data_IF_276786996326
#
_entry.id   IF_276786996326
#
_cell.length_a   1.000
_cell.length_b   1.000
_cell.length_c   1.000
_cell.angle_alpha   90.00
_cell.angle_beta   90.00
_cell.angle_gamma   90.00
#
_symmetry.space_group_name_H-M   'P 1'
#
loop_
_entity.id
_entity.type
_entity.pdbx_description
1 polymer ?
#
# COMPACT_ATOMS: atom_id res chain seq x y z
N UNK A 1 22.16 -65.29 -56.93
CA UNK A 1 22.79 -64.66 -57.79
C UNK A 1 22.64 -63.18 -57.88
N UNK A 2 23.49 -62.47 -56.68
CA UNK A 2 23.65 -60.76 -56.72
C UNK A 2 22.56 -60.24 -56.05
N UNK A 3 22.50 -60.01 -54.72
CA UNK A 3 23.89 -58.83 -54.13
C UNK A 3 23.19 -57.60 -54.75
N UNK A 4 22.51 -56.46 -54.30
CA UNK A 4 23.00 -54.64 -53.92
C UNK A 4 21.67 -54.91 -52.38
N UNK A 5 22.54 -54.12 -52.04
CA UNK A 5 22.41 -53.84 -50.65
C UNK A 5 22.56 -52.05 -50.81
N UNK A 6 21.02 -51.47 -50.24
CA UNK A 6 20.78 -50.05 -50.36
C UNK A 6 20.36 -49.45 -49.14
N UNK A 7 21.34 -49.01 -48.24
CA UNK A 7 21.16 -48.52 -47.21
C UNK A 7 20.16 -46.95 -47.79
N UNK A 8 19.14 -47.04 -47.08
CA UNK A 8 18.40 -45.14 -46.72
C UNK A 8 18.55 -45.03 -45.66
N UNK A 9 19.26 -44.12 -45.45
CA UNK A 9 19.53 -43.37 -43.62
C UNK A 9 18.28 -42.41 -43.64
N UNK A 10 17.54 -43.06 -43.04
CA UNK A 10 16.03 -41.78 -42.53
C UNK A 10 16.56 -41.36 -41.47
N UNK A 11 16.93 -40.00 -41.29
CA UNK A 11 16.76 -39.31 -40.24
C UNK A 11 15.89 -38.36 -39.43
N UNK A 12 15.56 -39.09 -38.40
CA UNK A 12 14.53 -39.35 -37.47
C UNK A 12 14.61 -38.07 -36.12
N UNK A 13 14.27 -36.78 -36.74
CA UNK A 13 14.65 -35.31 -35.97
C UNK A 13 13.47 -35.90 -35.09
N UNK A 14 14.11 -36.44 -33.63
CA UNK A 14 13.24 -36.39 -32.49
C UNK A 14 13.02 -34.70 -32.12
N UNK A 15 11.78 -34.09 -32.39
CA UNK A 15 11.33 -32.97 -31.56
C UNK A 15 11.34 -33.17 -30.66
N UNK A 16 12.58 -32.71 -29.55
CA UNK A 16 12.01 -32.28 -27.95
C UNK A 16 11.21 -31.09 -27.55
N UNK A 17 10.40 -32.16 -27.52
CA UNK A 17 8.80 -30.55 -26.64
C UNK A 17 9.76 -30.47 -25.25
N UNK A 18 10.11 -29.64 -24.68
CA UNK A 18 10.43 -28.80 -23.73
C UNK A 18 8.87 -28.48 -23.22
N UNK A 19 8.34 -29.35 -22.59
CA UNK A 19 6.75 -29.06 -21.77
C UNK A 19 7.80 -27.93 -20.57
N UNK A 20 7.11 -26.67 -21.02
CA UNK A 20 7.54 -25.83 -20.00
C UNK A 20 6.29 -25.88 -18.14
N UNK A 21 6.74 -26.42 -17.85
CA UNK A 21 6.21 -26.49 -16.37
C UNK A 21 5.68 -25.32 -15.84
N UNK A 22 4.62 -24.51 -16.38
CA UNK A 22 4.40 -22.91 -15.51
C UNK A 22 3.82 -23.47 -14.23
N UNK A 23 4.81 -23.70 -13.11
CA UNK A 23 5.23 -23.61 -11.77
C UNK A 23 3.97 -22.62 -11.37
N UNK A 24 2.30 -22.91 -11.09
CA UNK A 24 1.65 -22.09 -10.22
C UNK A 24 2.01 -21.62 -8.73
N UNK A 25 3.16 -20.77 -8.80
CA UNK A 25 3.03 -20.79 -7.00
C UNK A 25 1.23 -20.69 -6.67
N UNK A 26 1.13 -22.08 -5.71
CA UNK A 26 0.25 -21.60 -5.09
C UNK A 26 -0.22 -20.73 -4.44
N UNK A 27 -0.67 -19.72 -4.28
CA UNK A 27 -1.30 -18.57 -3.66
C UNK A 27 -1.19 -18.61 -2.06
N UNK A 28 -0.79 -18.20 -1.47
CA UNK A 28 -0.19 -18.61 -0.18
C UNK A 28 -1.33 -17.00 0.30
N UNK A 29 -2.64 -17.48 1.07
CA UNK A 29 -3.95 -16.68 1.57
C UNK A 29 -3.35 -15.87 2.94
N UNK A 30 -1.89 -16.28 3.29
CA UNK A 30 -1.48 -14.88 4.09
C UNK A 30 -0.44 -14.03 3.44
N UNK A 31 -0.40 -13.58 2.06
CA UNK A 31 0.27 -12.92 1.20
C UNK A 31 -0.50 -11.50 1.07
N UNK A 32 0.08 -10.25 1.41
CA UNK A 32 -0.80 -8.85 0.67
C UNK A 32 -0.83 -9.31 -0.07
N UNK A 33 -2.11 -8.38 -0.49
CA UNK A 33 -2.84 -7.99 -2.12
C UNK A 33 -2.61 -6.92 -2.47
N UNK A 34 -1.63 -6.67 -3.50
CA UNK A 34 -1.69 -5.18 -4.00
C UNK A 34 -2.62 -5.14 -5.47
N UNK A 35 -3.67 -4.34 -5.26
CA UNK A 35 -4.33 -4.11 -6.96
C UNK A 35 -3.78 -2.86 -6.96
N UNK A 36 -2.91 -2.71 -8.21
CA UNK A 36 -3.13 -1.09 -9.05
C UNK A 36 -3.56 -0.84 -10.07
N UNK A 37 -4.72 0.10 -10.16
CA UNK A 37 -5.75 0.42 -10.77
C UNK A 37 -4.85 2.11 -11.87
N UNK A 38 -4.49 1.58 -13.05
CA UNK A 38 -4.19 2.53 -14.04
C UNK A 38 -5.36 3.10 -14.58
N UNK A 39 -5.81 4.65 -14.15
CA UNK A 39 -6.84 5.62 -14.79
C UNK A 39 -6.80 5.73 -16.04
N UNK A 40 -7.62 6.55 -16.68
CA UNK A 40 -7.00 7.25 -18.54
C UNK A 40 -6.50 7.79 -18.37
N UNK A 41 -5.07 7.64 -19.27
CA UNK A 41 -3.77 8.81 -19.27
C UNK A 41 -4.11 10.20 -19.96
N UNK A 42 -4.95 10.11 -20.71
CA UNK A 42 -5.26 11.71 -21.47
C UNK A 42 -4.40 11.48 -22.59
N UNK A 43 -3.45 11.43 -22.33
CA UNK A 43 -1.89 11.61 -23.53
C UNK A 43 -1.28 10.53 -23.37
N UNK A 44 -0.01 10.56 -24.17
CA UNK A 44 0.85 9.24 -24.17
C UNK A 44 1.79 9.37 -22.95
N UNK A 45 2.54 10.88 -22.95
CA UNK A 45 2.77 11.29 -21.53
C UNK A 45 2.82 10.70 -20.31
N UNK A 46 1.68 10.88 -20.13
CA UNK A 46 0.79 10.19 -18.93
C UNK A 46 0.96 9.07 -18.67
N UNK A 47 0.90 7.95 -20.15
CA UNK A 47 0.57 6.36 -20.44
C UNK A 47 1.59 6.40 -19.85
N UNK A 48 3.11 6.70 -20.34
CA UNK A 48 4.43 6.37 -19.94
C UNK A 48 4.60 6.12 -18.71
N UNK A 49 3.99 7.68 -17.94
CA UNK A 49 4.57 7.92 -16.47
C UNK A 49 3.80 6.82 -15.38
N UNK A 50 2.45 6.39 -15.83
CA UNK A 50 1.52 5.35 -15.05
C UNK A 50 2.31 4.40 -14.99
N UNK A 51 2.30 3.50 -16.57
CA UNK A 51 3.31 2.26 -16.43
C UNK A 51 4.45 2.35 -15.66
N UNK A 52 4.99 3.22 -15.72
CA UNK A 52 6.43 3.42 -15.00
C UNK A 52 6.43 3.46 -13.34
N UNK A 53 4.99 3.91 -13.04
CA UNK A 53 4.68 4.04 -11.41
C UNK A 53 4.45 2.49 -11.56
N UNK A 54 3.62 1.76 -11.72
CA UNK A 54 2.71 0.41 -11.93
C UNK A 54 3.91 -0.10 -12.03
N UNK A 55 5.17 -0.43 -12.80
CA UNK A 55 5.72 -1.41 -12.52
C UNK A 55 6.83 -0.97 -11.21
N UNK A 56 6.81 0.28 -10.75
CA UNK A 56 7.46 0.16 -9.19
C UNK A 56 6.86 -0.62 -7.92
N UNK A 57 5.66 -0.47 -8.47
CA UNK A 57 4.50 -1.00 -7.31
C UNK A 57 4.90 -2.67 -7.65
N UNK A 58 4.62 -3.42 -9.21
CA UNK A 58 4.95 -4.88 -9.16
C UNK A 58 6.30 -5.29 -8.67
N UNK A 59 7.36 -4.48 -8.51
CA UNK A 59 8.82 -4.99 -8.47
C UNK A 59 8.59 -4.79 -6.79
N UNK A 60 7.64 -4.10 -6.06
CA UNK A 60 7.73 -3.68 -4.63
C UNK A 60 7.19 -5.18 -4.18
N UNK A 61 6.09 -5.45 -5.01
CA UNK A 61 5.44 -7.04 -4.77
C UNK A 61 6.05 -8.22 -5.19
N UNK A 62 6.68 -8.30 -5.91
CA UNK A 62 8.09 -9.38 -6.01
C UNK A 62 8.86 -9.48 -4.99
N UNK A 63 9.52 -8.03 -4.50
CA UNK A 63 10.32 -8.13 -3.69
C UNK A 63 9.77 -8.30 -1.87
N UNK A 64 8.35 -8.39 -1.97
CA UNK A 64 7.57 -8.90 -0.93
C UNK A 64 6.91 -9.95 -0.65
N UNK A 65 7.01 -10.40 -1.89
CA UNK A 65 6.28 -12.23 -2.36
C UNK A 65 4.60 -11.19 -2.11
N UNK A 66 4.19 -10.31 -2.56
CA UNK A 66 3.15 -10.02 -2.45
C UNK A 66 2.49 -10.41 -3.74
N UNK A 67 1.15 -10.73 -3.73
CA UNK A 67 0.12 -10.99 -5.26
C UNK A 67 -0.07 -9.53 -5.76
N UNK A 68 0.00 -9.25 -6.80
CA UNK A 68 0.08 -8.18 -7.91
C UNK A 68 -0.99 -8.32 -8.76
N UNK A 69 -1.93 -7.41 -8.72
CA UNK A 69 -3.10 -7.33 -9.82
C UNK A 69 -3.17 -6.07 -10.45
N UNK A 70 -2.91 -6.07 -11.69
CA UNK A 70 -3.03 -4.60 -12.50
C UNK A 70 -4.41 -4.40 -12.88
N UNK A 71 -5.09 -3.33 -13.39
CA UNK A 71 -6.55 -3.02 -14.42
C UNK A 71 -5.39 -1.47 -14.73
N UNK A 72 -5.91 -1.42 -16.17
CA UNK A 72 -5.69 -0.24 -16.82
C UNK A 72 -4.53 -0.40 -17.83
N UNK A 73 -3.68 -0.91 -17.82
CA UNK A 73 -2.12 -1.36 -18.37
C UNK A 73 -2.43 -2.20 -19.84
N UNK A 74 -3.15 -3.48 -19.79
CA UNK A 74 -3.85 -4.60 -20.79
C UNK A 74 -4.57 -3.62 -21.83
N UNK A 75 -4.73 -4.02 -22.55
CA UNK A 75 -6.13 -4.29 -23.80
C UNK A 75 -7.26 -4.55 -22.80
N UNK A 76 -8.51 -3.73 -23.13
CA UNK A 76 -9.97 -3.93 -22.57
C UNK A 76 -10.27 -5.92 -23.45
N UNK A 77 -10.79 -6.69 -22.84
CA UNK A 77 -11.22 -7.76 -23.11
C UNK A 77 -12.68 -8.02 -23.53
N UNK A 78 -13.54 -6.41 -23.41
CA UNK A 78 -14.31 -6.09 -23.44
C UNK A 78 -15.53 -5.46 -22.25
N UNK A 79 -14.73 -6.27 -21.36
CA UNK A 79 -15.31 -5.53 -19.40
C UNK A 79 -14.56 -4.12 -19.29
N UNK A 80 -15.64 -3.29 -18.62
CA UNK A 80 -15.01 -2.03 -18.37
C UNK A 80 -13.87 -2.27 -16.85
N UNK A 81 -12.56 -1.04 -17.00
CA UNK A 81 -12.13 -1.48 -15.88
C UNK A 81 -12.53 -1.20 -14.52
N UNK A 82 -13.52 -0.70 -14.16
CA UNK A 82 -14.46 -0.52 -13.07
C UNK A 82 -15.32 -1.81 -13.08
N UNK A 83 -15.65 -2.32 -13.96
CA UNK A 83 -16.39 -3.66 -13.88
C UNK A 83 -15.17 -4.68 -13.30
N UNK A 84 -14.29 -4.60 -13.91
CA UNK A 84 -13.45 -5.61 -13.19
C UNK A 84 -12.48 -5.02 -12.00
N UNK A 85 -12.53 -4.03 -11.53
CA UNK A 85 -12.23 -3.28 -10.23
C UNK A 85 -13.45 -3.90 -9.21
N UNK A 86 -14.54 -4.03 -9.30
CA UNK A 86 -15.81 -4.19 -8.78
C UNK A 86 -15.79 -5.88 -8.79
N UNK A 87 -15.35 -6.85 -9.94
CA UNK A 87 -15.60 -8.06 -9.68
C UNK A 87 -14.13 -8.38 -8.77
N UNK A 88 -13.03 -7.81 -9.10
CA UNK A 88 -11.30 -8.10 -8.07
C UNK A 88 -12.03 -7.88 -7.19
N UNK A 89 -12.52 -7.08 -6.29
CA UNK A 89 -12.75 -6.55 -5.05
C UNK A 89 -13.83 -7.50 -4.69
N UNK A 90 -14.79 -7.69 -5.37
CA UNK A 90 -15.71 -8.68 -4.47
C UNK A 90 -15.78 -10.45 -4.65
N UNK A 91 -14.31 -10.79 -5.25
CA UNK A 91 -13.94 -12.36 -5.24
C UNK A 91 -12.75 -11.98 -4.09
N UNK A 92 -12.38 -11.02 -3.67
CA UNK A 92 -10.86 -10.71 -2.81
C UNK A 92 -11.49 -11.43 -1.30
N UNK A 93 -10.56 -11.64 -1.04
CA UNK A 93 -10.74 -12.55 0.61
C UNK A 93 -10.95 -11.43 1.43
N UNK A 94 -12.47 -11.15 2.03
CA UNK A 94 -12.56 -10.17 3.21
C UNK A 94 -12.76 -9.99 4.58
N UNK A 95 -11.91 -10.97 5.10
CA UNK A 95 -11.63 -11.56 6.29
C UNK A 95 -10.27 -12.26 6.46
N UNK A 96 -9.44 -11.82 6.38
CA UNK A 96 -7.94 -12.52 6.36
C UNK A 96 -6.88 -11.18 7.08
N UNK A 97 -5.60 -12.07 7.81
CA UNK A 97 -4.47 -10.94 8.88
C UNK A 97 -3.93 -10.15 7.23
N UNK A 98 -4.10 -10.48 6.43
CA UNK A 98 -2.85 -10.32 5.51
C UNK A 98 -3.45 -9.17 4.69
N UNK A 99 -2.64 -7.76 4.25
CA UNK A 99 -3.24 -6.40 3.69
C UNK A 99 -3.82 -6.62 2.44
N UNK A 100 -4.42 -6.16 2.13
CA UNK A 100 -4.92 -5.55 1.03
C UNK A 100 -4.98 -3.97 0.24
N UNK A 101 -3.60 -3.44 -0.37
CA UNK A 101 -3.54 -2.41 -1.05
C UNK A 101 -3.98 -1.95 -1.86
N UNK A 102 -5.30 -1.09 -2.08
CA UNK A 102 -5.81 -0.51 -3.26
C UNK A 102 -5.11 0.89 -3.89
N UNK A 103 -4.21 0.90 -4.74
CA UNK A 103 -3.53 1.86 -5.51
C UNK A 103 -3.91 2.65 -6.82
N UNK A 104 -4.53 3.89 -6.64
CA UNK A 104 -5.31 4.29 -7.92
C UNK A 104 -4.31 5.47 -8.73
N UNK A 105 -3.82 5.39 -9.70
CA UNK A 105 -2.66 5.75 -10.72
C UNK A 105 -3.41 6.59 -11.32
N UNK A 106 -3.91 8.07 -12.02
CA UNK A 106 -4.61 8.84 -12.90
C UNK A 106 -4.86 9.98 -12.44
N UNK A 107 -5.72 10.49 -13.42
CA UNK A 107 -6.10 11.84 -13.11
C UNK A 107 -7.84 11.15 -12.03
N UNK A 108 -7.71 12.51 -11.17
CA UNK A 108 -9.23 12.49 -10.34
C UNK A 108 -10.53 13.63 -10.91
N UNK A 109 -11.41 13.95 -10.81
CA UNK A 109 -12.17 15.19 -11.38
C UNK A 109 -13.42 15.05 -10.28
N UNK A 110 -13.08 16.87 -9.57
CA UNK A 110 -14.40 17.21 -8.67
C UNK A 110 -15.07 18.03 -8.86
N UNK A 111 -16.46 18.11 -8.90
CA UNK A 111 -17.58 18.69 -9.59
C UNK A 111 -17.57 19.99 -8.55
N UNK A 112 -17.30 20.05 -7.20
CA UNK A 112 -17.78 21.05 -5.86
C UNK A 112 -18.49 20.07 -5.34
N UNK A 113 -19.03 18.63 -5.74
CA UNK A 113 -19.96 17.96 -4.39
C UNK A 113 -19.49 16.26 -4.81
N UNK A 114 -19.14 16.09 -5.98
CA UNK A 114 -19.03 14.34 -6.17
C UNK A 114 -17.33 14.65 -6.87
N UNK A 115 -16.49 13.30 -5.75
CA UNK A 115 -15.20 13.50 -6.33
C UNK A 115 -15.11 12.09 -7.03
N UNK A 116 -14.63 11.74 -8.59
CA UNK A 116 -14.17 10.46 -9.27
C UNK A 116 -12.67 10.51 -9.63
N UNK A 117 -12.17 9.24 -9.37
CA UNK A 117 -10.95 8.85 -10.72
C UNK A 117 -11.44 8.20 -11.68
N UNK A 118 -11.01 8.78 -12.27
CA UNK A 118 -11.10 8.63 -13.78
C UNK A 118 -10.33 7.30 -14.69
N UNK A 119 -11.04 6.82 -14.62
CA UNK A 119 -11.14 5.03 -15.24
C UNK A 119 -10.60 5.20 -17.19
N UNK A 120 -10.32 4.17 -17.93
CA UNK A 120 -10.60 3.56 -19.10
C UNK A 120 -11.86 3.31 -18.95
N UNK A 121 -12.92 4.30 -19.35
CA UNK A 121 -14.28 3.72 -19.28
C UNK A 121 -15.27 4.59 -18.12
N UNK A 122 -16.34 4.09 -17.94
CA UNK A 122 -17.01 4.51 -16.18
C UNK A 122 -16.47 5.02 -15.10
N UNK A 123 -15.77 6.30 -15.05
CA UNK A 123 -15.66 6.38 -13.73
C UNK A 123 -15.87 6.17 -12.72
N UNK A 124 -15.02 6.07 -11.10
CA UNK A 124 -15.56 5.48 -10.07
C UNK A 124 -15.53 6.79 -8.95
N UNK A 125 -16.78 6.96 -8.27
CA UNK A 125 -16.54 7.68 -6.88
C UNK A 125 -16.08 7.30 -5.56
N UNK A 126 -16.60 8.21 -4.62
CA UNK A 126 -15.78 8.06 -3.37
C UNK A 126 -17.20 7.15 -2.85
N UNK A 127 -18.12 7.59 -3.03
CA UNK A 127 -19.52 6.74 -2.19
C UNK A 127 -19.41 5.35 -3.17
N UNK A 128 -19.35 5.28 -4.07
CA UNK A 128 -19.43 3.72 -4.69
C UNK A 128 -18.01 3.13 -4.14
N UNK A 129 -17.03 3.65 -4.50
CA UNK A 129 -16.06 2.66 -3.83
C UNK A 129 -15.71 2.06 -1.81
N UNK A 130 -16.10 3.01 -1.22
CA UNK A 130 -16.61 3.23 -0.29
C UNK A 130 -17.51 2.14 0.44
N UNK A 131 -18.78 1.98 -0.86
CA UNK A 131 -20.01 0.78 -0.85
C UNK A 131 -19.08 -0.52 -0.73
N UNK A 132 -18.48 -0.60 -1.90
CA UNK A 132 -17.34 -2.13 -2.18
C UNK A 132 -16.72 -2.48 -1.39
N UNK A 133 -15.92 -1.32 -0.60
CA UNK A 133 -14.96 -1.78 0.54
C UNK A 133 -15.10 -2.27 1.96
N UNK A 134 -17.10 -1.62 1.80
CA UNK A 134 -17.47 -1.88 3.22
C UNK A 134 -17.62 -3.53 4.10
N UNK A 135 -17.09 -4.52 3.53
CA UNK A 135 -17.91 -5.68 4.34
C UNK A 135 -16.06 -5.86 4.55
N UNK A 136 -14.92 -5.56 4.22
CA UNK A 136 -13.72 -5.62 4.54
C UNK A 136 -13.38 -5.57 6.13
N UNK A 137 -12.71 -6.57 6.33
CA UNK A 137 -12.98 -6.72 7.97
C UNK A 137 -10.83 -7.07 7.90
N UNK A 138 -10.50 -6.71 7.03
CA UNK A 138 -8.85 -6.92 7.06
C UNK A 138 -8.45 -5.83 7.13
N UNK A 139 -6.58 -5.36 7.23
CA UNK A 139 -5.94 -4.08 7.26
C UNK A 139 -6.03 -3.57 5.56
N UNK A 140 -6.65 -2.59 5.23
CA UNK A 140 -6.72 -2.36 3.76
C UNK A 140 -5.74 -0.53 3.74
N UNK A 141 -4.63 -0.77 3.02
CA UNK A 141 -4.51 0.84 2.32
C UNK A 141 -4.96 1.23 1.19
N UNK A 142 -6.10 2.17 0.96
CA UNK A 142 -6.20 2.80 -0.19
C UNK A 142 -5.17 3.88 -0.51
N UNK A 143 -4.65 4.19 -1.11
CA UNK A 143 -3.69 5.56 -2.16
C UNK A 143 -4.48 5.66 -3.34
N UNK A 144 -4.59 7.20 -3.05
CA UNK A 144 -5.21 7.81 -4.41
C UNK A 144 -4.42 9.02 -4.89
N UNK A 145 -3.70 8.46 -5.54
CA UNK A 145 -2.53 9.14 -6.31
C UNK A 145 -3.42 10.39 -7.17
N UNK A 146 -4.30 10.45 -7.07
CA UNK A 146 -5.05 11.48 -8.16
C UNK A 146 -5.00 12.58 -7.78
N UNK A 147 -5.24 14.05 -8.84
CA UNK A 147 -5.77 15.08 -8.73
C UNK A 147 -7.54 14.74 -8.15
N UNK A 148 -7.08 16.10 -7.17
CA UNK A 148 -8.66 16.03 -6.60
C UNK A 148 -9.69 14.86 -5.70
N UNK A 149 -8.01 14.12 -5.23
CA UNK A 149 -8.51 12.81 -4.60
C UNK A 149 -8.96 12.80 -2.39
N UNK A 150 -8.87 14.32 -2.40
CA UNK A 150 -8.87 14.44 -1.04
C UNK A 150 -10.47 14.06 -0.71
N UNK A 151 -11.52 13.96 -1.42
CA UNK A 151 -12.70 13.84 -1.33
C UNK A 151 -13.08 12.52 -0.61
N UNK A 152 -12.13 11.16 -1.27
CA UNK A 152 -12.12 9.89 -0.86
C UNK A 152 -12.07 9.84 0.40
N UNK A 153 -10.80 10.73 1.45
CA UNK A 153 -10.20 10.32 2.10
C UNK A 153 -11.57 10.15 3.36
N UNK A 154 -12.31 11.19 4.07
CA UNK A 154 -13.18 10.59 4.75
C UNK A 154 -14.45 9.92 4.37
N UNK A 155 -14.58 9.62 3.02
CA UNK A 155 -15.44 8.84 2.64
C UNK A 155 -15.33 7.53 2.49
N UNK A 156 -14.00 6.90 2.54
CA UNK A 156 -13.30 6.06 2.49
C UNK A 156 -12.88 5.69 4.17
N UNK A 157 -12.49 6.76 4.99
CA UNK A 157 -12.25 6.53 6.15
C UNK A 157 -12.94 5.36 7.02
N UNK A 158 -11.97 4.30 7.56
CA UNK A 158 -12.69 3.62 8.97
C UNK A 158 -11.55 3.21 9.59
N UNK A 159 -12.06 2.32 10.80
CA UNK A 159 -11.09 1.32 11.39
C UNK A 159 -10.32 0.68 10.58
N UNK A 160 -8.90 0.80 11.10
CA UNK A 160 -8.01 -0.66 10.52
C UNK A 160 -7.40 -0.22 8.67
N UNK A 161 -7.94 0.88 8.56
CA UNK A 161 -7.92 1.65 7.00
C UNK A 161 -6.67 2.57 6.98
N UNK A 162 -5.64 2.49 6.02
CA UNK A 162 -4.82 3.57 5.99
C UNK A 162 -5.61 4.09 4.57
N UNK A 163 -5.63 5.79 4.70
CA UNK A 163 -6.22 6.61 3.50
C UNK A 163 -4.99 7.77 3.14
N UNK A 164 -4.78 7.27 2.10
CA UNK A 164 -3.77 8.52 1.38
C UNK A 164 -4.28 9.20 -0.01
N UNK A 165 -4.16 10.63 0.35
CA UNK A 165 -4.21 11.53 -1.17
C UNK A 165 -3.10 11.62 -1.36
N UNK A 166 -3.32 12.03 -3.02
CA UNK A 166 -1.88 13.11 -3.12
C UNK A 166 -2.76 14.60 -3.04
N UNK A 167 -3.83 15.16 -2.20
CA UNK A 167 -4.56 16.29 -2.66
C UNK A 167 -4.95 16.72 -1.08
N UNK A 168 -5.26 18.09 -1.09
CA UNK A 168 -5.80 18.26 0.68
C UNK A 168 -7.37 18.66 0.40
N UNK A 169 -7.41 19.02 -0.76
CA UNK A 169 -8.89 19.13 -1.27
C UNK A 169 -9.42 18.83 -2.68
N UNK A 170 -10.51 18.35 -3.13
CA UNK A 170 -11.40 18.34 -4.22
C UNK A 170 -10.84 19.52 -5.03
N UNK A 171 -10.67 20.55 -5.11
CA UNK A 171 -10.13 21.65 -5.83
C UNK A 171 -8.55 22.17 -6.02
N UNK A 172 -7.32 21.03 -5.69
CA UNK A 172 -6.61 20.31 -6.15
C UNK A 172 -6.51 20.39 -7.42
N UNK A 173 -7.16 20.39 -8.66
CA UNK A 173 -7.24 19.48 -10.16
C UNK A 173 -5.85 19.57 -10.84
N UNK A 174 -5.01 20.12 -10.78
CA UNK A 174 -3.76 19.67 -11.55
C UNK A 174 -3.00 18.42 -11.19
N UNK A 175 -2.27 18.42 -12.25
CA UNK A 175 -1.57 16.84 -12.12
C UNK A 175 -0.56 16.70 -10.93
N UNK A 176 -0.92 15.27 -10.00
CA UNK A 176 -0.24 15.20 -8.97
C UNK A 176 0.62 14.40 -9.02
N UNK A 177 2.45 14.70 -8.80
CA UNK A 177 3.50 13.76 -8.79
C UNK A 177 3.54 12.71 -7.42
N UNK A 178 2.76 13.04 -6.33
CA UNK A 178 3.47 12.29 -5.29
C UNK A 178 3.21 11.13 -5.61
N UNK A 179 2.44 10.20 -6.47
CA UNK A 179 1.89 9.13 -6.95
C UNK A 179 3.19 8.28 -7.07
N UNK A 180 3.96 9.06 -8.05
CA UNK A 180 5.37 9.05 -8.34
C UNK A 180 6.53 8.57 -7.20
N UNK A 181 6.78 9.21 -6.58
CA UNK A 181 7.36 9.28 -5.10
C UNK A 181 7.16 8.50 -4.32
N UNK A 182 5.93 8.08 -4.38
CA UNK A 182 5.69 6.93 -2.95
C UNK A 182 5.35 5.61 -3.98
N UNK A 183 5.49 5.36 -4.94
CA UNK A 183 6.10 4.26 -5.54
C UNK A 183 7.14 4.02 -5.37
N UNK A 184 8.16 5.15 -5.70
CA UNK A 184 9.58 5.04 -5.36
C UNK A 184 10.09 4.11 -3.93
N UNK A 185 9.15 4.57 -3.34
CA UNK A 185 9.63 5.07 -1.79
C UNK A 185 9.41 3.71 -1.20
N UNK A 186 8.03 2.92 -1.57
CA UNK A 186 7.31 2.10 -1.01
C UNK A 186 8.60 0.73 -0.47
N UNK A 187 9.69 0.41 -1.45
CA UNK A 187 10.75 -0.71 -1.55
C UNK A 187 12.23 -0.42 -1.24
N UNK A 188 12.41 1.36 -0.91
CA UNK A 188 13.80 2.08 -1.12
C UNK A 188 14.02 2.08 0.14
N UNK A 189 15.45 1.25 0.51
CA UNK A 189 15.61 1.00 1.91
C UNK A 189 16.16 2.92 2.21
N UNK A 190 16.45 3.83 1.35
CA UNK A 190 16.84 5.00 1.58
C UNK A 190 15.48 5.87 2.55
N UNK A 191 14.29 5.28 2.20
CA UNK A 191 13.07 5.54 2.22
C UNK A 191 12.63 5.35 3.98
N UNK A 192 13.41 3.78 4.89
CA UNK A 192 13.41 3.67 6.19
C UNK A 192 14.38 4.79 6.87
N UNK A 193 13.17 5.80 7.70
CA UNK A 193 13.63 6.41 8.56
C UNK A 193 14.81 6.12 10.02
N UNK A 194 13.56 4.96 10.46
CA UNK A 194 14.19 4.61 11.67
C UNK A 194 15.00 3.42 11.49
N UNK A 195 15.06 3.20 10.07
CA UNK A 195 16.35 1.80 10.47
C UNK A 195 16.22 0.67 11.13
N UNK A 196 15.05 0.33 11.22
CA UNK A 196 14.46 -1.17 11.17
C UNK A 196 14.85 -1.66 10.36
N UNK A 197 15.10 -1.74 9.35
CA UNK A 197 15.02 -2.54 8.13
C UNK A 197 14.32 -2.47 7.26
N UNK A 198 13.55 -1.92 7.12
CA UNK A 198 11.82 -2.41 6.25
C UNK A 198 11.66 -0.90 6.51
N UNK A 199 10.83 -0.67 5.17
CA UNK A 199 9.47 0.83 4.97
C UNK A 199 8.43 1.11 5.11
N UNK A 200 7.98 1.32 6.21
CA UNK A 200 6.60 1.47 6.47
C UNK A 200 6.32 1.94 4.95
N UNK A 201 4.30 2.22 5.36
CA UNK A 201 3.68 3.26 4.64
C UNK A 201 3.74 4.74 5.19
N UNK A 202 3.75 4.66 6.01
CA UNK A 202 3.98 5.89 6.85
C UNK A 202 5.19 6.95 6.21
N UNK A 203 6.80 6.15 6.73
CA UNK A 203 8.00 6.49 6.02
C UNK A 203 7.63 6.79 4.33
N UNK A 204 7.26 5.75 3.59
CA UNK A 204 6.74 6.17 2.18
C UNK A 204 6.34 7.31 2.28
N UNK A 205 5.10 7.55 2.49
CA UNK A 205 4.22 9.29 2.72
C UNK A 205 5.23 10.01 2.69
N UNK A 206 5.78 10.34 3.58
CA UNK A 206 6.38 11.33 4.28
C UNK A 206 7.99 11.46 3.49
N UNK A 207 8.15 10.51 2.79
CA UNK A 207 9.39 10.33 1.74
C UNK A 207 8.99 11.26 0.56
N UNK A 208 7.50 10.41 0.40
CA UNK A 208 7.36 11.13 -0.77
C UNK A 208 6.79 12.84 -1.09
N UNK A 209 6.31 12.86 -0.18
CA UNK A 209 5.56 14.38 0.47
C UNK A 209 7.10 14.91 0.14
N UNK A 210 7.81 14.70 1.24
CA UNK A 210 9.37 15.74 0.83
C UNK A 210 9.83 16.06 -0.70
N UNK A 211 9.84 14.62 -1.29
CA UNK A 211 10.26 15.05 -2.65
C UNK A 211 9.47 15.70 -3.61
N UNK A 212 8.28 15.45 -3.25
CA UNK A 212 7.31 16.80 -4.37
C UNK A 212 7.58 17.96 -3.31
N UNK A 213 7.86 18.49 -2.17
CA UNK A 213 7.96 20.15 -1.69
C UNK A 213 9.66 20.08 -2.33
N UNK A 214 10.66 19.29 -2.74
CA UNK A 214 11.92 19.80 -3.19
C UNK A 214 11.88 20.03 -4.80
N UNK A 215 10.91 19.06 -5.43
CA UNK A 215 10.40 19.10 -7.24
C UNK A 215 10.09 20.57 -7.40
N UNK A 216 8.77 20.92 -6.68
CA UNK A 216 8.66 22.48 -6.54
C UNK A 216 9.36 24.05 -6.25
N UNK A 217 9.73 23.68 -5.37
CA UNK A 217 10.99 23.96 -5.09
C UNK A 217 12.53 24.48 -5.67
N UNK A 218 13.06 23.74 -6.30
CA UNK A 218 13.63 23.10 -7.03
C UNK A 218 12.78 23.80 -8.71
N UNK A 219 12.35 23.83 -8.94
CA UNK A 219 11.34 24.27 -10.46
C UNK A 219 11.16 25.54 -10.06
N UNK A 220 11.05 26.13 -8.63
CA UNK A 220 10.86 27.51 -9.02
C UNK A 220 9.12 27.64 -8.95
N UNK A 221 8.12 26.97 -8.73
CA UNK A 221 7.05 26.58 -8.54
C UNK A 221 5.89 26.89 -7.53
N UNK A 222 4.83 27.21 -7.28
CA UNK A 222 4.24 26.91 -6.29
C UNK A 222 3.75 25.68 -6.13
N UNK A 223 3.43 25.01 -4.87
CA UNK A 223 3.30 23.52 -5.11
C UNK A 223 1.71 23.26 -4.93
N UNK A 224 1.14 22.56 -5.99
CA UNK A 224 -0.17 22.60 -6.31
C UNK A 224 -0.98 20.80 -5.63
N UNK A 225 -0.29 20.54 -5.11
CA UNK A 225 -0.66 18.59 -4.51
C UNK A 225 -0.30 19.13 -3.28
N UNK A 226 -0.93 18.78 -2.25
CA UNK A 226 -1.02 18.09 -0.70
C UNK A 226 -1.29 17.43 -0.10
N UNK A 227 -0.14 16.31 0.03
CA UNK A 227 -1.08 14.89 0.45
C UNK A 227 -0.93 14.62 1.62
N UNK A 228 -2.31 14.06 1.74
CA UNK A 228 -2.74 13.64 3.41
C UNK A 228 -2.84 12.41 3.42
N UNK A 229 -2.71 11.90 4.62
CA UNK A 229 -3.31 10.48 5.31
C UNK A 229 -3.56 10.27 6.34
N UNK A 230 -4.80 9.27 6.22
CA UNK A 230 -5.96 9.26 7.42
C UNK A 230 -5.81 7.45 7.92
N UNK A 231 -5.41 7.41 8.98
CA UNK A 231 -5.28 5.67 9.84
C UNK A 231 -6.01 5.13 11.01
N UNK A 232 -6.58 6.46 11.51
CA UNK A 232 -7.08 6.56 13.01
C UNK A 232 -8.90 5.93 12.35
N UNK A 233 -9.41 6.76 11.38
CA UNK A 233 -10.48 6.41 10.73
C UNK A 233 -11.55 7.29 11.18
N UNK A 234 -10.85 8.74 11.53
CA UNK A 234 -11.38 10.25 12.18
C UNK A 234 -11.88 11.36 10.86
N UNK A 235 -11.61 10.25 9.93
CA UNK A 235 -11.84 11.24 8.57
C UNK A 235 -11.17 12.62 8.20
N UNK A 236 -9.79 12.96 8.95
CA UNK A 236 -9.50 14.29 9.33
C UNK A 236 -7.60 14.05 8.73
N UNK A 237 -7.36 14.04 7.85
CA UNK A 237 -6.11 13.64 7.10
C UNK A 237 -4.69 14.89 7.51
N UNK A 238 -3.82 14.22 8.41
CA UNK A 238 -2.34 14.64 8.40
C UNK A 238 -1.79 14.98 7.47
N UNK A 239 -0.84 15.74 7.37
CA UNK A 239 -0.17 16.39 6.72
C UNK A 239 1.08 16.35 7.03
N UNK A 240 2.05 15.92 6.25
CA UNK A 240 3.68 15.13 6.66
C UNK A 240 4.17 16.37 7.21
N UNK A 241 4.05 17.58 7.01
CA UNK A 241 4.80 18.78 8.00
C UNK A 241 4.66 19.00 8.88
N UNK A 242 3.27 17.84 9.68
CA UNK A 242 3.05 17.47 10.97
C UNK A 242 3.77 16.35 11.61
N UNK A 243 4.85 15.71 11.13
CA UNK A 243 5.08 14.76 11.35
C UNK A 243 6.76 14.93 11.58
N UNK A 244 8.42 15.04 12.53
CA UNK A 244 9.24 15.14 12.75
C UNK A 244 9.92 13.81 12.64
N UNK A 245 10.72 13.18 11.87
CA UNK A 245 10.63 12.10 11.36
C UNK A 245 9.77 11.00 11.37
N UNK A 246 9.13 9.70 12.23
CA UNK A 246 7.64 9.59 12.37
C UNK A 246 6.88 9.35 13.10
N UNK A 247 7.62 10.65 13.93
CA UNK A 247 6.67 11.39 15.22
C UNK A 247 5.50 12.23 14.86
N UNK A 248 4.37 12.16 14.72
CA UNK A 248 3.71 13.57 15.15
C UNK A 248 3.78 14.32 16.25
N UNK A 249 4.78 15.91 15.85
CA UNK A 249 4.45 16.49 16.78
C UNK A 249 3.47 18.04 16.77
N UNK A 250 2.51 17.73 16.00
CA UNK A 250 1.72 18.87 16.25
C UNK A 250 0.64 18.11 17.41
N UNK A 251 -0.88 19.29 17.64
CA UNK A 251 -1.60 18.72 18.60
C UNK A 251 -2.82 18.88 17.43
N UNK A 252 -3.66 18.35 16.99
CA UNK A 252 -5.15 18.47 16.57
C UNK A 252 -5.98 18.96 17.29
N UNK A 253 -6.54 20.18 16.96
CA UNK A 253 -7.58 20.76 17.55
C UNK A 253 -8.12 20.83 18.56
N UNK A 254 -8.72 19.52 18.51
CA UNK A 254 -10.19 18.81 19.50
C UNK A 254 -8.86 17.80 20.43
N UNK A 255 -7.27 17.76 20.35
CA UNK A 255 -6.97 17.06 21.12
C UNK A 255 -6.70 15.49 20.72
N UNK A 256 -7.88 15.60 19.40
CA UNK A 256 -7.38 13.84 18.92
C UNK A 256 -6.21 13.34 18.38
N UNK A 257 -5.97 12.01 18.49
CA UNK A 257 -4.73 11.28 18.39
C UNK A 257 -4.38 11.76 16.21
N UNK A 258 -3.15 12.12 16.36
CA UNK A 258 -2.89 12.44 14.67
C UNK A 258 -3.04 10.92 14.43
N UNK A 259 -2.42 11.16 13.14
CA UNK A 259 -2.37 9.52 12.12
C UNK A 259 -0.80 9.10 12.25
N UNK A 260 -0.64 8.43 11.90
CA UNK A 260 0.61 7.79 11.29
C UNK A 260 0.74 6.24 12.49
N UNK A 261 0.00 6.15 13.13
CA UNK A 261 0.47 4.93 14.18
C UNK A 261 0.68 3.52 13.16
N UNK A 262 -0.39 3.72 12.60
CA UNK A 262 -1.39 2.11 11.79
C UNK A 262 -0.39 2.39 10.51
N UNK A 263 -0.20 3.54 9.73
CA UNK A 263 0.79 3.14 8.91
C UNK A 263 1.70 3.14 8.87
N UNK A 264 2.70 3.36 9.87
CA UNK A 264 3.80 3.35 10.38
C UNK A 264 4.22 1.52 10.37
N UNK A 265 3.17 0.56 10.99
CA UNK A 265 3.05 -0.90 11.01
C UNK A 265 2.59 -1.52 9.68
N UNK A 266 2.57 -0.25 8.56
CA UNK A 266 1.97 -1.31 7.24
C UNK A 266 3.26 -1.53 6.49
N UNK A 267 3.48 -2.79 5.99
CA UNK A 267 4.80 -2.77 5.56
C UNK A 267 4.37 -3.60 4.13
N UNK A 268 4.90 -3.41 3.07
CA UNK A 268 5.10 -4.24 1.80
C UNK A 268 6.14 -5.30 1.70
N UNK A 269 6.92 -4.86 2.27
CA UNK A 269 8.08 -5.77 2.48
C UNK A 269 8.93 -5.91 3.59
N UNK A 270 8.32 -6.68 3.66
CA UNK A 270 8.72 -7.17 5.67
C UNK A 270 10.60 -7.08 5.87
N UNK A 271 11.17 -7.21 6.94
CA UNK A 271 12.75 -7.38 6.92
C UNK A 271 12.61 -8.91 7.16
N UNK A 272 13.96 -9.37 7.19
CA UNK A 272 14.34 -10.49 7.45
C UNK A 272 13.86 -11.00 8.54
N UNK A 273 14.11 -10.16 9.78
CA UNK A 273 13.90 -10.83 11.02
C UNK A 273 12.00 -10.12 11.06
N UNK A 274 11.62 -9.68 10.48
CA UNK A 274 9.77 -9.62 10.61
C UNK A 274 9.45 -10.51 9.81
N UNK A 275 10.32 -11.50 8.87
CA UNK A 275 9.40 -12.93 8.10
C UNK A 275 9.85 -13.95 9.07
N UNK A 276 10.44 -13.71 10.26
CA UNK A 276 10.86 -14.99 10.93
C UNK A 276 9.52 -15.13 12.11
N UNK A 277 9.10 -13.79 12.46
CA UNK A 277 7.77 -13.59 13.02
C UNK A 277 5.96 -14.20 12.51
N UNK A 278 5.96 -15.32 13.17
CA UNK A 278 4.53 -15.50 12.97
C UNK A 278 3.71 -14.12 12.56
N UNK A 279 2.55 -14.41 11.50
CA UNK A 279 1.70 -13.54 11.54
C UNK A 279 0.81 -13.21 12.16
N UNK A 280 0.60 -14.08 13.27
CA UNK A 280 -0.64 -14.20 14.38
C UNK A 280 0.30 -13.57 16.07
N UNK A 281 1.52 -13.59 15.91
CA UNK A 281 2.25 -12.75 16.76
C UNK A 281 2.65 -11.91 16.16
N UNK A 282 3.13 -11.26 15.07
CA UNK A 282 3.01 -9.61 15.04
C UNK A 282 1.87 -8.99 14.89
N UNK A 283 1.11 -9.20 14.43
CA UNK A 283 -0.40 -8.83 14.76
C UNK A 283 -0.82 -8.77 16.01
N UNK A 284 -0.26 -9.25 17.45
CA UNK A 284 -0.46 -9.12 18.65
C UNK A 284 0.51 -8.39 19.14
N UNK A 285 1.57 -8.16 18.52
CA UNK A 285 2.58 -7.27 18.81
C UNK A 285 1.98 -5.86 18.21
N UNK A 286 1.99 -5.73 16.66
CA UNK A 286 1.40 -4.05 16.96
C UNK A 286 0.11 -3.68 17.32
N UNK A 287 -0.39 -4.63 17.59
CA UNK A 287 -2.02 -4.52 18.76
C UNK A 287 -1.15 -3.65 20.18
N UNK A 288 -0.43 -3.96 20.63
CA UNK A 288 0.17 -4.08 21.93
C UNK A 288 1.05 -2.50 21.98
N UNK A 289 1.41 -2.52 20.53
CA UNK A 289 2.70 -1.17 20.38
C UNK A 289 1.58 0.40 19.84
N UNK A 290 0.87 -0.05 19.52
CA UNK A 290 -0.67 0.62 19.50
C UNK A 290 -1.02 1.25 20.36
N UNK A 291 -1.31 0.06 21.59
CA UNK A 291 -1.27 0.48 23.02
C UNK A 291 -0.37 0.93 23.59
N UNK A 292 1.09 1.13 23.27
CA UNK A 292 1.73 1.97 23.92
C UNK A 292 1.73 3.43 23.50
N UNK A 293 1.48 3.58 21.94
CA UNK A 293 1.28 4.62 21.26
C UNK A 293 -0.39 5.97 22.08
N UNK A 294 -0.86 5.13 22.26
CA UNK A 294 -1.81 5.27 23.05
C UNK A 294 -1.78 5.96 24.65
N UNK A 295 -1.17 5.02 24.97
CA UNK A 295 -0.66 5.57 26.03
C UNK A 295 0.08 7.03 26.40
N UNK A 296 1.36 6.83 25.48
CA UNK A 296 1.89 7.48 25.92
C UNK A 296 1.55 9.36 25.07
N UNK A 297 0.55 8.94 24.25
CA UNK A 297 -0.21 10.32 23.69
C UNK A 297 -0.97 10.44 25.04
N UNK A 298 -1.78 9.56 25.94
CA UNK A 298 -2.50 10.12 27.13
C UNK A 298 -1.45 10.37 28.89
N UNK A 299 -0.20 10.89 28.47
CA UNK A 299 0.51 10.56 29.38
C UNK A 299 0.00 11.28 30.80
N UNK A 300 -0.50 12.86 30.20
CA UNK A 300 -0.93 13.89 30.52
C UNK A 300 -1.74 13.22 32.13
N UNK A 301 -2.88 12.06 31.65
CA UNK A 301 -3.93 11.76 32.34
C UNK A 301 -3.46 10.92 33.11
N UNK A 302 -2.65 10.57 33.94
CA UNK A 302 -1.89 9.52 34.98
C UNK A 302 -0.98 9.72 35.84
N UNK A 303 -1.24 9.32 36.84
CA UNK A 303 0.20 9.42 37.39
C UNK A 303 1.61 8.92 37.36
N UNK A 304 2.75 9.58 37.69
CA UNK A 304 3.92 8.80 37.16
C UNK A 304 3.82 7.29 37.37
N UNK A 305 3.62 7.03 38.32
CA UNK A 305 3.71 5.11 39.01
C UNK A 305 2.90 4.65 38.11
N UNK A 306 1.02 5.17 38.25
CA UNK A 306 0.91 4.32 37.25
C UNK A 306 0.89 3.99 35.54
N UNK A 307 1.46 5.28 35.73
CA UNK A 307 1.91 5.57 33.14
C UNK A 307 3.13 4.63 33.62
N UNK A 308 4.01 4.36 34.57
CA UNK A 308 4.99 2.95 34.21
C UNK A 308 3.99 1.76 34.63
N UNK A 309 3.61 2.02 35.40
CA UNK A 309 3.03 0.79 35.81
C UNK A 309 2.25 -0.47 34.43
N UNK A 310 1.84 0.74 33.72
CA UNK A 310 0.91 0.45 32.58
C UNK A 310 2.14 0.33 31.61
N UNK A 311 2.98 1.03 31.18
CA UNK A 311 3.97 0.84 30.26
C UNK A 311 4.91 -0.42 30.16
N UNK A 312 5.63 -0.85 31.55
CA UNK A 312 6.09 -2.23 32.07
C UNK A 312 5.14 -3.31 31.48
N UNK A 313 3.53 -2.96 31.74
CA UNK A 313 3.18 -4.72 31.47
C UNK A 313 3.16 -4.80 29.99
N UNK A 314 2.97 -3.48 28.98
CA UNK A 314 2.85 -3.68 27.31
C UNK A 314 3.93 -3.85 26.95
N UNK A 315 5.18 -3.36 27.38
CA UNK A 315 6.79 -3.88 27.49
C UNK A 315 7.30 -5.20 27.50
N UNK A 316 6.77 -5.87 28.54
CA UNK A 316 6.77 -6.82 29.24
C UNK A 316 5.85 -8.10 28.08
N UNK A 317 4.77 -7.56 27.91
CA UNK A 317 3.85 -8.37 27.06
C UNK A 317 4.47 -8.64 25.35
N UNK A 318 5.41 -7.20 25.26
CA UNK A 318 5.94 -7.51 23.64
C UNK A 318 7.22 -8.46 23.36
N UNK A 319 7.51 -7.97 25.05
CA UNK A 319 9.15 -8.96 24.67
C UNK A 319 8.69 -10.43 24.97
N UNK A 320 7.42 -10.93 25.78
CA UNK A 320 7.38 -12.33 25.93
C UNK A 320 6.97 -12.91 24.13
N UNK A 321 6.31 -11.64 23.29
CA UNK A 321 6.48 -12.17 21.46
C UNK A 321 7.85 -12.28 21.09
N UNK A 322 8.78 -11.75 21.26
CA UNK A 322 9.92 -11.72 20.87
C UNK A 322 10.31 -13.15 21.57
N UNK A 323 10.63 -13.62 23.03
CA UNK A 323 11.23 -14.83 23.30
C UNK A 323 10.05 -15.69 22.74
N UNK A 324 8.91 -15.81 22.29
CA UNK A 324 8.35 -17.00 21.69
C UNK A 324 8.71 -16.88 20.07
N UNK A 325 8.84 -15.76 19.50
CA UNK A 325 9.78 -15.96 18.03
C UNK A 325 11.16 -16.52 17.77
N UNK A 326 12.27 -16.11 18.54
CA UNK A 326 13.59 -16.42 19.38
C UNK A 326 13.54 -18.53 19.69
N UNK A 327 12.27 -18.51 20.22
CA UNK A 327 12.20 -20.09 20.78
C UNK A 327 11.67 -20.89 19.63
N UNK A 328 10.79 -20.51 18.28
CA UNK A 328 10.31 -21.49 17.41
C UNK A 328 11.63 -21.67 16.36
N UNK A 329 12.19 -20.36 15.99
CA UNK A 329 13.32 -20.41 15.48
C UNK A 329 14.91 -21.47 15.83
N UNK A 330 14.91 -21.41 17.15
CA UNK A 330 16.09 -22.53 17.60
C UNK A 330 15.14 -23.87 17.53
N UNK A 331 14.22 -24.27 17.12
CA UNK A 331 13.56 -25.85 17.26
C UNK A 331 13.46 -26.13 16.01
N UNK A 332 13.91 -25.71 14.80
CA UNK A 332 13.96 -25.80 13.45
C UNK A 332 15.21 -26.00 13.14
#
# INVERSE_FOLDING_TARGET
>A
MKIIITLLVGMLVFGDAVLSAQISEAENPQNPVVIVVVGAAGTPEYAAQFTEWAALWEKACLKGHAKYVSIGLDKTDGSSDRARLHDILTNESKNTSAALWLVLIGHGTFDGRTAKFNLRGPDISADVLAEWLKTFSRPVAVINSASSSAPFLSRLSSRERVIITATKSGFEQNYARFGKYLADSIADPKADLDKDGQTSLLEAFLTASNRVDEFYSAAGRLITEHALLDDNGDGLGTRADWFRGIRPVQKAMDGASLDGYRAHQFYLVYSEDEMKMAPTLRTQRDNLELEVMKLRDSRETFSEDEYFSKLEALLSNIAQIYEQTDKVDNAQ
#
